data_IF_068051503226
#
_entry.id   IF_068051503226
#
_cell.length_a   1.000
_cell.length_b   1.000
_cell.length_c   1.000
_cell.angle_alpha   90.00
_cell.angle_beta   90.00
_cell.angle_gamma   90.00
#
_symmetry.space_group_name_H-M   'P 1'
#
loop_
_entity.id
_entity.type
_entity.pdbx_description
1 polymer ?
#
# COMPACT_ATOMS: atom_id res chain seq x y z
N UNK A 1 -15.47 15.60 -4.96
CA UNK A 1 -14.10 15.05 -4.00
C UNK A 1 -12.97 15.11 -5.01
N UNK A 2 -11.90 15.60 -4.05
CA UNK A 2 -10.91 15.92 -4.38
C UNK A 2 -9.87 14.16 -4.83
N UNK A 3 -9.41 14.47 -6.20
CA UNK A 3 -8.20 13.35 -6.34
C UNK A 3 -6.89 13.13 -5.37
N UNK A 4 -6.74 12.60 -4.46
CA UNK A 4 -5.38 12.24 -4.07
C UNK A 4 -4.31 12.24 -5.38
N UNK A 5 -3.27 12.51 -4.86
CA UNK A 5 -1.84 12.45 -5.86
C UNK A 5 -1.30 11.30 -4.65
N UNK A 6 -0.79 10.16 -4.95
CA UNK A 6 0.15 9.46 -4.40
C UNK A 6 0.90 9.18 -5.42
N UNK A 7 2.37 9.93 -4.48
CA UNK A 7 3.77 9.47 -5.04
C UNK A 7 4.48 8.44 -4.76
N UNK A 8 5.49 7.38 -5.27
CA UNK A 8 6.27 6.97 -4.49
C UNK A 8 7.72 7.03 -3.95
N UNK A 9 8.20 7.18 -3.01
CA UNK A 9 9.61 7.51 -2.62
C UNK A 9 10.40 6.42 -1.90
N UNK A 10 12.02 5.99 -3.01
CA UNK A 10 12.47 4.87 -2.36
C UNK A 10 13.94 5.79 -1.20
N UNK A 11 13.53 7.01 -1.04
CA UNK A 11 14.53 7.27 0.29
C UNK A 11 13.98 8.73 0.83
N UNK A 12 14.38 9.38 2.05
CA UNK A 12 13.69 10.11 2.70
C UNK A 12 13.97 11.93 1.82
N UNK A 13 15.40 11.62 0.90
CA UNK A 13 15.49 12.65 -0.36
C UNK A 13 14.23 12.93 -1.22
N UNK A 14 13.27 11.26 -1.48
CA UNK A 14 12.57 11.45 -2.61
C UNK A 14 11.69 11.51 -1.99
N UNK A 15 11.04 11.13 -0.87
CA UNK A 15 9.65 11.76 0.21
C UNK A 15 9.72 13.46 0.13
N UNK A 16 10.99 14.15 0.32
CA UNK A 16 10.41 15.52 0.45
C UNK A 16 10.12 15.95 -0.75
N UNK A 17 11.18 15.29 -1.75
CA UNK A 17 10.37 16.07 -3.44
C UNK A 17 9.42 15.98 -3.23
N UNK A 18 8.88 15.05 -3.27
CA UNK A 18 7.41 14.18 -3.77
C UNK A 18 6.46 15.16 -2.78
N UNK A 19 6.57 15.56 -1.68
CA UNK A 19 5.68 16.32 -1.01
C UNK A 19 5.87 17.61 -1.41
N UNK A 20 7.23 18.42 -1.93
CA UNK A 20 7.69 19.72 -2.09
C UNK A 20 6.74 20.07 -3.60
N UNK A 21 6.74 18.57 -4.39
CA UNK A 21 6.11 18.74 -5.80
C UNK A 21 4.65 19.13 -5.66
N UNK A 22 3.71 18.28 -4.47
CA UNK A 22 2.91 18.86 -4.17
C UNK A 22 1.54 17.52 -4.01
N UNK A 23 2.90 16.10 -3.95
CA UNK A 23 2.25 14.68 -3.47
C UNK A 23 1.10 15.05 -2.02
N UNK A 24 -0.29 14.01 -2.26
CA UNK A 24 -1.14 14.79 -1.13
C UNK A 24 -0.58 13.48 -0.14
N UNK A 25 -0.58 12.09 -0.62
CA UNK A 25 0.21 11.05 -0.19
C UNK A 25 1.47 10.56 -0.83
N UNK A 26 2.33 9.83 0.48
CA UNK A 26 3.63 9.20 -0.20
C UNK A 26 4.07 7.67 0.15
N UNK A 27 3.83 6.92 -0.56
CA UNK A 27 4.05 5.47 -0.18
C UNK A 27 5.90 4.80 -0.44
N UNK A 28 5.81 3.89 0.56
CA UNK A 28 7.32 3.78 0.66
C UNK A 28 7.63 2.26 1.12
N UNK A 29 8.54 1.94 0.85
CA UNK A 29 8.72 0.36 1.36
C UNK A 29 10.07 0.31 2.20
N UNK A 30 9.74 -0.48 3.88
CA UNK A 30 10.78 -0.73 4.38
C UNK A 30 11.84 -1.70 4.38
N UNK A 31 12.51 -2.34 5.37
CA UNK A 31 13.60 -3.13 5.29
C UNK A 31 12.70 -4.66 5.08
N UNK A 32 11.82 -4.70 5.23
CA UNK A 32 11.07 -6.09 5.31
C UNK A 32 9.86 -5.95 4.98
N UNK A 33 9.72 -7.26 4.39
CA UNK A 33 8.35 -7.38 3.62
C UNK A 33 7.49 -6.89 2.14
N UNK A 34 8.74 -5.85 2.09
CA UNK A 34 7.73 -5.04 0.61
C UNK A 34 8.71 -5.62 -0.79
N UNK A 35 7.92 -5.83 -1.56
CA UNK A 35 8.31 -6.39 -2.98
C UNK A 35 9.59 -5.67 -3.53
N UNK A 36 10.21 -4.66 -3.46
CA UNK A 36 11.23 -4.04 -3.23
C UNK A 36 12.52 -4.52 -2.30
N UNK A 37 12.50 -5.14 -1.59
CA UNK A 37 13.72 -5.65 -0.66
C UNK A 37 15.56 -5.40 -0.58
N UNK A 38 15.22 -5.84 -2.30
CA UNK A 38 16.65 -5.45 -2.31
C UNK A 38 17.35 -4.11 -2.59
N UNK A 39 16.12 -3.52 -2.90
CA UNK A 39 16.56 -1.91 -3.22
C UNK A 39 16.88 -1.05 -1.62
N UNK A 40 17.92 -0.08 -2.11
CA UNK A 40 18.13 0.53 -0.17
C UNK A 40 16.76 1.42 0.02
N UNK A 41 16.21 0.73 1.19
CA UNK A 41 15.08 0.84 1.80
C UNK A 41 14.92 1.53 3.02
N UNK A 42 14.17 2.16 3.34
CA UNK A 42 14.53 2.99 4.47
C UNK A 42 14.44 2.22 5.86
N UNK A 43 15.18 2.43 6.46
CA UNK A 43 15.27 1.96 8.18
C UNK A 43 13.95 2.03 9.23
N UNK A 44 14.25 1.80 10.48
CA UNK A 44 12.75 2.24 11.08
C UNK A 44 12.62 3.43 11.40
N UNK A 45 13.74 4.11 11.88
CA UNK A 45 14.00 5.58 12.37
C UNK A 45 13.72 6.61 11.31
N UNK A 46 14.36 6.09 9.98
CA UNK A 46 13.66 7.37 8.40
C UNK A 46 12.56 7.21 8.53
N UNK A 47 11.79 5.43 9.06
CA UNK A 47 10.24 5.60 8.74
C UNK A 47 9.69 6.44 9.83
N UNK A 48 10.09 6.35 11.09
CA UNK A 48 9.53 7.33 12.09
C UNK A 48 9.55 8.46 11.79
N UNK A 49 10.35 8.94 11.26
CA UNK A 49 10.67 10.36 11.04
C UNK A 49 9.98 10.74 9.71
N UNK A 50 9.77 10.01 8.50
CA UNK A 50 8.86 10.22 7.53
C UNK A 50 7.69 10.08 7.93
N UNK A 51 7.09 9.60 8.91
CA UNK A 51 5.33 9.79 9.58
C UNK A 51 5.36 11.77 9.99
N UNK A 52 6.42 11.48 10.73
CA UNK A 52 6.38 12.44 11.17
C UNK A 52 6.71 13.97 10.09
N UNK A 53 7.00 13.96 9.22
CA UNK A 53 7.89 14.67 8.75
C UNK A 53 6.38 15.16 7.11
N UNK A 54 5.48 13.83 7.03
CA UNK A 54 4.28 14.16 5.76
C UNK A 54 3.28 15.00 6.94
N UNK A 55 3.01 13.85 7.99
CA UNK A 55 1.82 14.94 8.93
C UNK A 55 1.85 16.27 9.33
N UNK A 56 3.18 16.87 9.69
CA UNK A 56 3.44 18.50 9.92
C UNK A 56 2.86 19.23 8.67
N UNK A 57 2.63 18.63 7.20
CA UNK A 57 2.56 19.06 5.78
C UNK A 57 0.83 18.96 5.69
N UNK A 58 0.20 18.00 6.42
CA UNK A 58 -0.91 17.36 6.27
C UNK A 58 -1.09 16.69 4.93
N UNK A 59 0.11 15.78 5.19
CA UNK A 59 0.34 14.82 4.37
C UNK A 59 -0.02 12.91 4.91
N UNK A 60 -0.38 12.15 3.99
CA UNK A 60 -0.07 11.24 3.85
C UNK A 60 0.54 9.72 3.92
N UNK A 61 1.83 8.56 4.75
CA UNK A 61 2.25 7.87 4.44
C UNK A 61 1.76 6.47 4.63
N UNK A 62 1.88 5.81 3.30
CA UNK A 62 1.75 4.55 3.05
C UNK A 62 2.87 3.22 3.10
N UNK A 63 2.89 2.48 4.19
CA UNK A 63 4.13 1.53 3.93
C UNK A 63 3.45 0.31 3.22
N UNK A 64 4.15 -0.20 2.40
CA UNK A 64 4.18 -1.27 1.84
C UNK A 64 4.52 -2.88 2.11
N UNK A 65 3.45 -3.09 2.43
CA UNK A 65 3.47 -5.11 3.41
C UNK A 65 3.21 -5.50 2.31
N UNK A 66 3.97 -6.24 0.57
CA UNK A 66 3.35 -6.39 -0.67
C UNK A 66 4.26 -7.38 -1.24
N UNK A 67 4.07 -8.51 -0.03
CA UNK A 67 5.06 -9.78 -0.69
C UNK A 67 3.86 -10.77 0.27
N UNK A 68 4.15 -12.16 -0.36
CA UNK A 68 4.09 -13.38 0.49
C UNK A 68 4.52 -13.33 1.53
N UNK A 69 3.75 -14.05 2.87
CA UNK A 69 4.39 -14.03 4.26
C UNK A 69 4.18 -15.79 4.35
N UNK A 70 5.41 -16.18 5.07
CA UNK A 70 5.38 -18.10 5.32
C UNK A 70 5.18 -17.60 6.83
N UNK A 71 4.17 -18.25 7.44
CA UNK A 71 3.53 -18.24 8.97
C UNK A 71 4.23 -18.13 10.02
N UNK A 72 5.83 -18.16 9.75
CA UNK A 72 6.82 -17.71 10.89
C UNK A 72 6.80 -16.50 10.82
N UNK A 73 6.71 -15.72 9.77
CA UNK A 73 7.22 -14.15 9.00
C UNK A 73 6.09 -13.85 10.22
N UNK A 74 4.52 -13.86 9.72
CA UNK A 74 3.09 -13.41 10.17
C UNK A 74 3.02 -13.53 11.15
N UNK A 75 3.45 -14.96 12.05
CA UNK A 75 3.60 -14.97 13.39
C UNK A 75 4.26 -14.48 14.50
N UNK A 76 5.24 -14.08 14.14
CA UNK A 76 6.40 -13.90 15.18
C UNK A 76 7.06 -12.65 14.34
N UNK A 77 7.07 -11.77 13.11
CA UNK A 77 8.04 -10.73 12.69
C UNK A 77 6.77 -9.62 12.40
N UNK A 78 6.15 -9.98 11.71
CA UNK A 78 4.92 -9.19 11.15
C UNK A 78 4.44 -8.11 12.39
N UNK A 79 4.28 -8.29 13.36
CA UNK A 79 3.29 -7.77 14.40
C UNK A 79 4.65 -6.63 15.11
N UNK A 80 5.58 -7.22 15.48
CA UNK A 80 6.89 -6.30 15.87
C UNK A 80 7.17 -5.55 15.05
N UNK A 81 7.29 -5.92 13.86
CA UNK A 81 7.88 -4.93 12.80
C UNK A 81 6.48 -3.66 12.11
N UNK A 82 5.37 -3.92 12.27
CA UNK A 82 4.02 -2.65 11.74
C UNK A 82 4.11 -1.79 13.20
N UNK A 83 4.40 -2.33 14.67
CA UNK A 83 3.37 -1.77 15.87
C UNK A 83 4.18 -0.02 15.92
N UNK A 84 5.55 -0.46 15.75
CA UNK A 84 6.38 0.95 15.85
C UNK A 84 5.74 2.18 15.05
N UNK A 85 5.17 1.87 13.84
CA UNK A 85 4.62 2.59 12.74
C UNK A 85 3.01 2.80 12.64
N UNK A 86 2.44 1.92 13.40
CA UNK A 86 1.41 2.05 13.76
C UNK A 86 1.08 2.98 15.07
N UNK A 87 1.83 2.97 15.92
CA UNK A 87 2.15 3.95 17.04
C UNK A 87 2.36 5.29 17.02
N UNK A 88 3.23 5.50 15.70
CA UNK A 88 3.62 6.86 15.21
C UNK A 88 2.53 7.13 14.50
N UNK A 89 1.18 6.05 14.11
CA UNK A 89 0.49 7.40 13.26
C UNK A 89 0.39 6.84 11.75
N UNK A 90 0.96 5.44 11.40
CA UNK A 90 0.85 5.33 9.84
C UNK A 90 -0.57 5.44 9.72
N UNK A 91 -0.42 6.04 7.95
CA UNK A 91 -1.94 6.12 7.68
C UNK A 91 -2.86 5.13 7.21
N UNK A 92 -1.72 4.12 6.40
CA UNK A 92 -2.30 3.28 5.81
C UNK A 92 -0.94 1.98 5.40
N UNK A 93 -1.45 0.67 5.36
CA UNK A 93 -0.38 -0.54 4.57
C UNK A 93 -1.04 -0.98 3.49
N UNK A 94 -0.38 -1.20 2.22
CA UNK A 94 -0.69 -1.41 1.09
C UNK A 94 0.27 -3.35 1.07
N UNK A 95 -1.20 -3.92 1.41
CA UNK A 95 -1.04 -5.22 1.47
C UNK A 95 -0.88 -6.29 -0.04
N UNK A 96 -0.42 -7.74 0.05
CA UNK A 96 -0.55 -8.49 -1.05
C UNK A 96 -1.37 -9.47 -0.34
N UNK A 97 -0.87 -10.25 0.74
CA UNK A 97 -1.43 -11.35 1.23
C UNK A 97 -2.40 -11.45 1.88
N UNK A 98 -3.00 -12.47 2.02
CA UNK A 98 -4.51 -12.32 2.48
C UNK A 98 -4.66 -12.76 4.29
N UNK A 99 -2.98 -13.23 4.36
CA UNK A 99 -3.11 -13.70 6.01
C UNK A 99 -2.76 -12.39 6.80
N UNK A 100 -1.85 -11.20 5.56
CA UNK A 100 -1.45 -10.55 6.17
C UNK A 100 -2.48 -9.50 6.33
N UNK A 101 -3.75 -9.42 5.29
CA UNK A 101 -4.57 -8.21 5.66
C UNK A 101 -5.74 -8.84 6.93
N UNK A 102 -5.42 -9.92 7.47
CA UNK A 102 -6.80 -10.83 8.19
C UNK A 102 -5.88 -9.66 9.70
N UNK A 103 -4.28 -10.36 9.55
CA UNK A 103 -4.08 -10.27 10.86
C UNK A 103 -3.52 -8.59 11.21
N UNK A 104 -3.35 -7.53 9.89
CA UNK A 104 -3.26 -6.30 10.30
C UNK A 104 -4.61 -6.00 10.71
N UNK A 105 -5.89 -6.69 10.17
CA UNK A 105 -7.05 -6.03 10.55
C UNK A 105 -7.34 -6.09 11.74
N UNK A 106 -7.00 -7.50 12.49
CA UNK A 106 -7.15 -7.93 13.63
C UNK A 106 -6.46 -7.25 14.34
N UNK A 107 -5.09 -6.80 14.26
CA UNK A 107 -4.02 -6.04 15.61
C UNK A 107 -4.27 -4.66 15.69
N UNK A 108 -4.44 -3.62 14.56
CA UNK A 108 -4.95 -2.52 14.20
C UNK A 108 -6.09 -2.22 13.50
N UNK A 109 -6.88 -1.75 14.47
CA UNK A 109 -8.58 -2.20 13.68
C UNK A 109 -8.86 -0.68 12.86
N UNK A 110 -8.15 0.13 13.27
CA UNK A 110 -8.14 1.71 13.15
C UNK A 110 -7.39 1.85 11.52
N UNK A 111 -6.08 1.01 11.37
CA UNK A 111 -5.15 1.02 10.50
C UNK A 111 -5.93 1.09 9.12
N UNK A 112 -5.56 1.75 8.05
CA UNK A 112 -6.53 1.84 6.79
C UNK A 112 -5.16 0.50 5.79
N UNK A 113 -5.98 -0.05 5.17
CA UNK A 113 -5.55 -1.48 4.19
C UNK A 113 -5.75 -1.40 2.75
N UNK A 114 -4.83 -0.91 2.11
CA UNK A 114 -5.31 -0.57 0.68
C UNK A 114 -4.84 -2.08 0.12
N UNK A 115 -5.25 -2.89 -0.63
CA UNK A 115 -4.89 -3.66 -1.62
C UNK A 115 -4.35 -3.84 -2.48
N UNK A 116 -3.72 -4.10 -3.02
CA UNK A 116 -2.43 -4.08 -3.79
C UNK A 116 -2.60 -4.44 -4.96
N UNK A 117 -2.32 -3.94 -6.10
CA UNK A 117 -1.49 -4.22 -7.36
C UNK A 117 -1.49 -5.73 -7.59
N UNK A 118 -0.90 -6.29 -6.46
CA UNK A 118 -0.16 -7.56 -7.01
C UNK A 118 -1.50 -8.71 -6.15
N UNK A 119 -2.31 -7.73 -5.68
CA UNK A 119 -3.69 -9.25 -5.35
C UNK A 119 -4.57 -9.20 -6.67
N UNK A 120 -3.71 -8.48 -7.73
CA UNK A 120 -4.65 -9.05 -9.12
C UNK A 120 -6.21 -8.99 -8.89
N UNK A 121 -6.27 -7.89 -8.57
CA UNK A 121 -7.83 -7.68 -8.80
C UNK A 121 -8.34 -7.23 -9.91
N UNK A 122 -9.05 -7.77 -10.76
CA UNK A 122 -9.94 -7.71 -11.74
C UNK A 122 -11.57 -7.36 -12.41
N UNK A 123 -12.01 -7.42 -11.01
CA UNK A 123 -13.27 -7.17 -11.05
C UNK A 123 -14.12 -6.82 -9.87
N UNK A 124 -14.94 -6.67 -9.83
CA UNK A 124 -15.89 -6.38 -8.47
C UNK A 124 -16.44 -7.21 -7.82
N UNK A 125 -16.62 -8.51 -8.20
CA UNK A 125 -16.57 -9.91 -7.49
C UNK A 125 -15.16 -9.84 -6.19
N UNK A 126 -14.02 -9.62 -6.77
CA UNK A 126 -12.84 -9.32 -6.03
C UNK A 126 -12.63 -8.39 -4.95
N UNK A 127 -13.14 -7.32 -5.62
CA UNK A 127 -13.09 -6.05 -5.00
C UNK A 127 -14.40 -5.85 -3.44
N UNK A 128 -15.11 -6.36 -3.87
CA UNK A 128 -16.30 -6.49 -3.22
C UNK A 128 -15.65 -7.79 -1.70
N UNK A 129 -14.99 -8.72 -1.80
CA UNK A 129 -14.72 -9.56 -1.24
C UNK A 129 -13.09 -9.03 -0.49
N UNK A 130 -12.73 -8.64 -1.44
CA UNK A 130 -11.68 -7.62 -0.04
C UNK A 130 -12.46 -6.46 0.90
N UNK A 131 -13.04 -5.90 0.53
CA UNK A 131 -14.02 -4.81 1.24
C UNK A 131 -14.72 -5.70 2.62
N UNK A 132 -15.18 -6.96 2.27
CA UNK A 132 -15.93 -8.00 3.45
C UNK A 132 -14.95 -7.94 4.36
N UNK A 133 -13.27 -8.11 3.74
CA UNK A 133 -12.49 -8.29 4.71
C UNK A 133 -11.73 -7.15 5.47
N UNK A 134 -12.46 -6.24 5.27
CA UNK A 134 -12.17 -4.92 5.77
C UNK A 134 -10.63 -3.79 4.66
N UNK A 135 -10.60 -4.19 3.63
CA UNK A 135 -10.06 -3.76 2.89
C UNK A 135 -10.67 -1.75 2.72
N UNK A 136 -10.10 -0.67 2.61
CA UNK A 136 -10.73 0.48 2.75
C UNK A 136 -10.21 1.02 1.52
N UNK A 137 -8.99 0.53 0.49
CA UNK A 137 -8.77 0.71 -0.82
C UNK A 137 -8.49 -0.24 -1.72
N UNK A 138 -8.69 0.03 -2.85
CA UNK A 138 -8.24 -1.51 -3.92
C UNK A 138 -7.23 -0.70 -5.10
N UNK A 139 -6.43 -1.01 -5.17
CA UNK A 139 -5.30 -0.67 -6.39
C UNK A 139 -5.48 -1.95 -7.53
N UNK A 140 -6.71 -1.36 -8.27
CA UNK A 140 -7.36 -2.66 -9.43
C UNK A 140 -5.78 -3.05 -10.40
N UNK A 141 -6.34 -4.21 -11.30
CA UNK A 141 -4.77 -4.70 -11.89
C UNK A 141 -4.81 -3.85 -13.24
N UNK A 142 -4.01 -3.65 -13.68
CA UNK A 142 -3.72 -2.60 -14.72
C UNK A 142 -4.03 -2.73 -16.12
N UNK A 143 -4.11 -4.49 -16.07
CA UNK A 143 -5.06 -5.11 -17.45
C UNK A 143 -6.77 -4.55 -17.67
N UNK A 144 -7.38 -4.04 -16.70
CA UNK A 144 -8.96 -3.28 -16.90
C UNK A 144 -8.77 -1.82 -17.50
N UNK A 145 -9.98 -2.30 -18.15
CA UNK A 145 -10.41 -1.03 -18.58
C UNK A 145 -11.44 0.01 -17.88
N UNK A 146 -11.28 1.19 -18.11
CA UNK A 146 -11.81 2.42 -17.39
C UNK A 146 -13.74 1.83 -17.01
N UNK A 147 -14.32 1.50 -18.19
CA UNK A 147 -15.42 0.61 -17.46
C UNK A 147 -15.58 -0.57 -16.46
N UNK A 148 -14.92 -1.60 -16.19
CA UNK A 148 -14.44 -2.22 -15.45
C UNK A 148 -13.95 -1.76 -13.98
N UNK A 149 -13.45 -0.50 -14.25
CA UNK A 149 -13.09 0.42 -12.99
C UNK A 149 -14.03 0.98 -12.70
N UNK A 150 -15.05 1.48 -13.52
CA UNK A 150 -16.12 2.25 -12.85
C UNK A 150 -17.27 1.27 -12.51
N UNK A 151 -17.38 -0.06 -12.91
CA UNK A 151 -18.21 -1.22 -12.41
C UNK A 151 -17.89 -1.50 -10.54
N UNK A 152 -16.00 -1.71 -10.63
CA UNK A 152 -15.81 -1.75 -9.21
C UNK A 152 -16.15 -0.47 -8.40
N UNK A 153 -16.30 0.99 -8.47
CA UNK A 153 -16.53 1.57 -8.29
C UNK A 153 -17.93 1.98 -7.66
N UNK A 154 -18.77 1.55 -8.54
CA UNK A 154 -20.42 1.51 -8.55
C UNK A 154 -20.73 0.52 -7.70
N UNK A 155 -20.37 -0.52 -7.23
CA UNK A 155 -20.52 -1.68 -6.85
C UNK A 155 -19.67 -2.11 -5.27
N UNK A 156 -18.36 -1.14 -4.93
CA UNK A 156 -18.11 -1.22 -3.60
C UNK A 156 -17.94 0.54 -2.66
N UNK A 157 -17.64 0.31 -1.54
CA UNK A 157 -17.23 1.53 -0.70
C UNK A 157 -15.84 1.78 -0.81
N UNK A 158 -14.86 0.91 -1.80
CA UNK A 158 -13.65 1.24 -1.41
C UNK A 158 -13.18 2.24 -2.30
N UNK A 159 -12.22 3.04 -1.82
CA UNK A 159 -11.65 3.64 -2.96
C UNK A 159 -10.67 3.23 -3.60
N UNK A 160 -10.31 3.88 -5.00
CA UNK A 160 -9.85 3.56 -5.94
C UNK A 160 -8.42 3.77 -6.27
N UNK A 161 -7.62 3.43 -6.27
CA UNK A 161 -6.18 3.94 -7.16
C UNK A 161 -5.65 3.41 -7.97
N UNK A 162 -5.36 4.25 -9.09
CA UNK A 162 -5.04 3.75 -10.45
C UNK A 162 -3.70 4.53 -10.78
N UNK A 163 -2.21 4.03 -11.51
CA UNK A 163 -1.23 3.85 -11.62
C UNK A 163 -1.77 5.37 -13.03
N UNK A 164 -1.48 6.35 -12.71
CA UNK A 164 -1.17 7.63 -13.69
C UNK A 164 -0.09 7.92 -14.58
N UNK A 165 1.14 7.76 -14.01
CA UNK A 165 2.71 8.07 -14.22
C UNK A 165 3.46 6.15 -13.83
N UNK A 166 4.43 6.67 -14.47
CA UNK A 166 5.50 5.04 -14.30
C UNK A 166 6.13 4.33 -15.02
N UNK A 167 7.14 3.44 -15.02
CA UNK A 167 7.40 2.55 -15.84
C UNK A 167 6.36 0.95 -15.48
N UNK A 168 5.59 1.21 -16.80
CA UNK A 168 5.13 0.20 -17.01
C UNK A 168 5.78 -1.37 -16.59
N UNK A 169 5.43 -2.70 -15.89
CA UNK A 169 5.32 -3.65 -15.64
C UNK A 169 5.21 -4.55 -17.48
N UNK A 170 6.26 -5.35 -17.97
CA UNK A 170 5.72 -6.23 -18.93
C UNK A 170 4.99 -7.52 -18.49
N UNK A 171 4.83 -8.20 -17.16
CA UNK A 171 4.06 -9.00 -16.58
C UNK A 171 3.13 -8.41 -16.39
N UNK A 172 1.43 -9.61 -16.16
CA UNK A 172 0.76 -9.31 -15.66
C UNK A 172 0.38 -9.15 -13.98
N UNK A 173 -0.38 -8.17 -13.52
CA UNK A 173 -0.26 -7.81 -11.70
C UNK A 173 -0.38 -8.56 -11.34
N UNK A 174 0.29 -9.00 -10.20
CA UNK A 174 0.76 -9.75 -9.29
C UNK A 174 1.51 -10.94 -9.75
N UNK A 175 1.98 -10.96 -11.07
CA UNK A 175 2.73 -12.36 -11.67
C UNK A 175 4.33 -12.16 -11.69
N UNK A 176 4.78 -11.13 -11.38
CA UNK A 176 6.23 -10.71 -11.98
C UNK A 176 7.20 -11.31 -11.39
N UNK A 177 7.93 -12.22 -12.31
CA UNK A 177 9.09 -13.13 -11.08
C UNK A 177 10.47 -12.08 -11.07
N UNK A 178 10.62 -11.34 -11.23
CA UNK A 178 11.46 -10.56 -11.33
C UNK A 178 11.44 -9.36 -10.15
N UNK A 179 10.64 -9.45 -9.09
CA UNK A 179 10.82 -8.70 -8.15
C UNK A 179 9.99 -9.42 -6.69
#
# INVERSE_FOLDING_TARGET
MKTELLAPAGSMEALKAAVSAGADAVYLGGAAFGARAYAKNLDEQEILSAIDYVHLRNRKLYLTVNTLLKEEELEEKLYPYLRPYYEQGLDAVIVQDMGVLKAVRSWFPDLDIHASTQMTVTGSAGARFLESLGATRVVPARELSFAEIQKIHRTTNLEIECFVHGALCYCYSGQCLFS
#
